data_IF_190962359868
#
_entry.id   IF_190962359868
#
_cell.length_a   1.000
_cell.length_b   1.000
_cell.length_c   1.000
_cell.angle_alpha   90.00
_cell.angle_beta   90.00
_cell.angle_gamma   90.00
#
_symmetry.space_group_name_H-M   'P 1'
#
loop_
_entity.id
_entity.type
_entity.pdbx_description
1 polymer ?
#
# COMPACT_ATOMS: atom_id res chain seq x y z
N UNK A 1 -25.58 13.53 13.99
CA UNK A 1 -25.88 12.32 14.00
C UNK A 1 -24.87 11.41 14.60
N UNK A 2 -25.02 9.98 15.05
CA UNK A 2 -23.82 9.38 15.36
C UNK A 2 -23.96 8.00 14.96
N UNK A 3 -23.35 7.28 14.41
CA UNK A 3 -22.81 6.14 13.27
C UNK A 3 -21.85 4.64 14.20
N UNK A 4 -22.48 3.99 14.95
CA UNK A 4 -21.97 3.03 15.47
C UNK A 4 -21.92 1.26 14.77
N UNK A 5 -20.48 0.99 14.80
CA UNK A 5 -20.57 -0.16 14.36
C UNK A 5 -20.56 -1.32 15.11
N UNK A 6 -21.65 -2.10 15.21
CA UNK A 6 -22.00 -3.34 16.16
C UNK A 6 -21.05 -4.45 15.61
N UNK A 7 -20.52 -5.16 16.52
CA UNK A 7 -19.60 -6.01 16.03
C UNK A 7 -20.07 -7.23 17.12
N UNK A 8 -20.47 -8.12 16.40
CA UNK A 8 -20.79 -9.50 17.63
C UNK A 8 -19.96 -10.63 17.84
N UNK A 9 -19.90 -11.55 18.51
CA UNK A 9 -19.09 -12.57 18.99
C UNK A 9 -18.88 -13.28 17.71
N UNK A 10 -19.82 -13.61 17.32
CA UNK A 10 -19.64 -13.96 15.53
C UNK A 10 -18.91 -13.79 14.71
N UNK A 11 -18.52 -12.79 14.29
CA UNK A 11 -18.05 -11.55 13.46
C UNK A 11 -16.46 -11.87 14.25
N UNK A 12 -16.27 -11.83 15.57
CA UNK A 12 -15.06 -12.01 15.87
C UNK A 12 -14.39 -13.53 15.79
N UNK A 13 -15.71 -14.44 15.99
CA UNK A 13 -14.80 -15.63 15.66
C UNK A 13 -14.35 -16.25 14.22
N UNK A 14 -15.13 -15.26 13.48
CA UNK A 14 -15.30 -15.73 11.87
C UNK A 14 -13.67 -15.12 11.54
N UNK A 15 -13.78 -13.69 11.88
CA UNK A 15 -12.02 -13.47 11.55
C UNK A 15 -11.07 -13.70 12.14
N UNK A 16 -10.98 -14.47 13.37
CA UNK A 16 -9.94 -15.04 14.28
C UNK A 16 -9.56 -16.37 13.64
N UNK A 17 -10.87 -17.21 13.02
CA UNK A 17 -11.03 -18.41 12.48
C UNK A 17 -10.14 -18.28 11.16
N UNK A 18 -10.66 -17.30 10.13
CA UNK A 18 -10.25 -16.92 8.79
C UNK A 18 -8.38 -16.82 8.73
N UNK A 19 -8.22 -15.83 9.91
CA UNK A 19 -6.58 -15.46 10.21
C UNK A 19 -5.67 -16.59 10.68
N UNK A 20 -6.18 -17.30 11.38
CA UNK A 20 -5.55 -18.89 11.83
C UNK A 20 -5.47 -19.88 10.76
N UNK A 21 -5.78 -19.21 9.68
CA UNK A 21 -6.03 -20.00 8.23
C UNK A 21 -4.52 -19.65 7.52
N UNK A 22 -4.08 -18.45 8.03
CA UNK A 22 -3.07 -17.70 6.90
C UNK A 22 -2.35 -17.30 7.95
N UNK A 23 -2.43 -17.26 9.55
CA UNK A 23 -1.18 -16.87 9.97
C UNK A 23 0.18 -16.86 9.57
N UNK A 24 0.39 -17.94 9.43
CA UNK A 24 1.91 -18.63 8.95
C UNK A 24 2.28 -18.47 7.49
N UNK A 25 1.31 -17.76 6.75
CA UNK A 25 2.02 -17.75 4.91
C UNK A 25 2.98 -16.43 5.29
N UNK A 26 3.87 -16.79 4.70
CA UNK A 26 5.21 -15.94 4.64
C UNK A 26 5.04 -14.36 4.54
N UNK A 27 3.81 -13.70 3.38
CA UNK A 27 3.80 -12.82 3.37
C UNK A 27 3.06 -12.05 4.78
N UNK A 28 2.22 -12.83 5.37
CA UNK A 28 1.63 -12.74 6.93
C UNK A 28 2.98 -12.22 7.92
N UNK A 29 4.07 -12.87 8.23
CA UNK A 29 4.85 -13.38 8.68
C UNK A 29 5.73 -12.20 8.58
N UNK A 30 6.23 -11.94 7.32
CA UNK A 30 7.07 -10.26 6.62
C UNK A 30 6.24 -9.36 7.15
N UNK A 31 4.60 -8.68 6.64
CA UNK A 31 4.12 -7.83 7.49
C UNK A 31 3.87 -7.74 8.98
N UNK A 32 3.92 -9.10 9.53
CA UNK A 32 4.01 -8.76 11.19
C UNK A 32 5.61 -7.95 11.38
N UNK A 33 6.27 -8.41 10.98
CA UNK A 33 8.26 -8.35 11.03
C UNK A 33 8.27 -6.61 10.32
N UNK A 34 7.96 -6.24 9.66
CA UNK A 34 8.24 -4.83 9.23
C UNK A 34 7.28 -3.82 9.39
N UNK A 35 5.68 -4.24 9.62
CA UNK A 35 4.62 -3.22 9.92
C UNK A 35 4.65 -3.32 11.31
N UNK A 36 4.51 -4.06 12.36
CA UNK A 36 3.79 -4.79 13.81
C UNK A 36 5.06 -4.59 14.33
N UNK A 37 6.63 -5.14 14.46
CA UNK A 37 7.68 -5.13 14.87
C UNK A 37 8.65 -3.84 14.30
N UNK A 38 8.40 -3.29 13.58
CA UNK A 38 9.98 -2.50 12.88
C UNK A 38 10.47 -2.81 12.60
N UNK A 39 11.25 -3.91 12.08
CA UNK A 39 12.05 -4.18 12.07
C UNK A 39 12.23 -4.26 10.10
N UNK A 40 13.44 -2.83 10.32
CA UNK A 40 13.42 -2.53 8.73
C UNK A 40 14.73 -1.62 8.82
N UNK A 41 15.22 -1.71 7.50
CA UNK A 41 16.93 -0.57 7.61
C UNK A 41 15.80 0.75 7.84
N UNK A 42 17.03 1.58 8.56
CA UNK A 42 16.75 3.14 8.65
C UNK A 42 16.35 3.47 6.90
N UNK A 43 15.06 4.81 7.15
CA UNK A 43 15.01 5.08 6.17
C UNK A 43 15.30 5.96 5.09
N UNK A 44 15.59 5.41 3.77
CA UNK A 44 16.42 6.48 2.71
C UNK A 44 15.13 7.22 1.89
N UNK A 45 15.51 8.48 0.95
CA UNK A 45 15.16 8.50 0.20
C UNK A 45 14.80 7.82 -0.96
N UNK A 46 16.06 6.90 -1.65
CA UNK A 46 15.99 5.73 -2.19
C UNK A 46 15.06 4.70 -2.04
N UNK A 47 14.68 4.35 -0.79
CA UNK A 47 13.29 3.34 -0.67
C UNK A 47 11.62 4.14 -0.79
N UNK A 48 11.72 5.24 -0.03
CA UNK A 48 10.88 5.86 -0.40
C UNK A 48 9.95 5.74 -2.01
N UNK A 49 11.36 6.39 -3.02
CA UNK A 49 11.34 6.38 -4.31
C UNK A 49 11.13 4.91 -5.04
N UNK A 50 11.33 4.12 -4.66
CA UNK A 50 11.49 2.96 -4.90
C UNK A 50 9.99 2.05 -4.72
N UNK A 51 9.45 2.57 -3.56
CA UNK A 51 8.06 2.45 -3.16
C UNK A 51 7.16 3.08 -4.35
N UNK A 52 7.23 4.31 -4.46
CA UNK A 52 6.63 5.43 -4.68
C UNK A 52 5.96 5.09 -6.28
N UNK A 53 7.67 4.74 -6.59
CA UNK A 53 7.35 4.12 -8.47
C UNK A 53 6.94 2.58 -8.42
N UNK A 54 6.81 1.46 -7.67
CA UNK A 54 6.46 0.55 -7.03
C UNK A 54 5.03 0.28 -7.08
N UNK A 55 4.26 1.57 -6.57
CA UNK A 55 2.33 1.75 -6.14
C UNK A 55 2.45 2.37 -7.18
N UNK A 56 3.05 3.30 -8.37
CA UNK A 56 2.56 3.60 -9.72
C UNK A 56 2.38 2.69 -10.66
N UNK A 57 3.14 1.57 -10.77
CA UNK A 57 3.01 0.24 -11.78
C UNK A 57 2.04 -0.42 -11.06
N UNK A 58 2.27 -0.73 -10.13
CA UNK A 58 0.79 -1.29 -9.61
C UNK A 58 -0.62 -1.35 -10.32
N UNK A 59 -0.70 0.33 -10.42
CA UNK A 59 -1.80 0.67 -10.47
C UNK A 59 -2.69 0.34 -11.64
N UNK A 60 -3.39 -0.64 -11.64
CA UNK A 60 -4.25 -1.26 -12.79
C UNK A 60 -3.95 -2.35 -13.21
N UNK A 61 -2.73 -2.82 -12.28
CA UNK A 61 -2.42 -4.00 -12.72
C UNK A 61 -2.27 -5.04 -11.74
N UNK A 62 -2.37 -6.63 -11.72
CA UNK A 62 -2.46 -7.69 -10.69
C UNK A 62 -0.81 -7.99 -10.34
N UNK A 63 -0.06 -7.47 -9.04
CA UNK A 63 0.72 -7.62 -8.00
C UNK A 63 1.10 -8.80 -7.76
N UNK A 64 0.41 -9.91 -8.32
CA UNK A 64 0.69 -11.39 -7.89
C UNK A 64 2.29 -11.99 -7.71
N UNK A 65 2.96 -12.97 -7.34
CA UNK A 65 4.55 -13.34 -7.20
C UNK A 65 5.12 -13.63 -8.28
N UNK A 66 4.56 -14.30 -9.75
CA UNK A 66 4.91 -14.51 -10.78
C UNK A 66 4.52 -12.62 -11.71
N UNK A 67 3.68 -12.24 -11.79
CA UNK A 67 3.57 -11.06 -12.53
C UNK A 67 4.76 -10.29 -13.08
N UNK A 68 4.23 -9.64 -13.92
CA UNK A 68 5.51 -8.63 -14.48
C UNK A 68 5.88 -7.30 -13.37
N UNK A 69 4.84 -6.80 -12.73
CA UNK A 69 5.03 -6.17 -11.77
C UNK A 69 5.73 -6.85 -10.68
N UNK A 70 5.83 -7.81 -10.07
CA UNK A 70 6.83 -8.07 -9.29
C UNK A 70 8.00 -8.16 -9.60
N UNK A 71 8.24 -8.62 -10.41
CA UNK A 71 9.26 -9.05 -11.83
C UNK A 71 9.89 -7.45 -12.12
N UNK A 72 9.41 -6.81 -11.80
CA UNK A 72 10.16 -5.44 -12.40
C UNK A 72 10.88 -4.94 -10.96
N UNK A 73 9.70 -5.21 -10.29
CA UNK A 73 9.64 -4.21 -8.63
C UNK A 73 11.02 -4.93 -8.22
N UNK A 74 11.17 -6.25 -8.59
CA UNK A 74 12.52 -7.26 -8.14
C UNK A 74 13.45 -7.39 -8.15
N UNK A 75 13.77 -6.77 -9.91
CA UNK A 75 14.66 -6.69 -10.37
C UNK A 75 15.84 -5.67 -9.45
N UNK A 76 17.25 -6.25 -10.08
CA UNK A 76 18.29 -5.61 -9.11
C UNK A 76 19.46 -5.85 -9.75
N UNK A 77 20.19 -4.19 -9.73
CA UNK A 77 19.89 -2.89 -9.47
C UNK A 77 18.04 -2.35 -10.17
N UNK A 78 17.43 -1.57 -8.98
CA UNK A 78 15.85 -0.95 -9.49
C UNK A 78 15.90 -0.80 -10.81
N UNK A 79 15.41 -0.84 -11.61
CA UNK A 79 15.55 -0.10 -12.84
C UNK A 79 15.38 0.95 -13.17
N UNK A 80 14.58 1.75 -12.18
CA UNK A 80 14.36 3.24 -12.30
C UNK A 80 14.76 3.70 -10.99
N UNK A 81 16.27 3.25 -10.39
CA UNK A 81 16.76 3.67 -9.19
C UNK A 81 16.67 5.11 -8.76
N UNK A 82 16.59 6.10 -7.66
CA UNK A 82 16.34 7.45 -7.51
C UNK A 82 17.91 8.12 -8.81
N UNK A 83 19.05 7.34 -8.24
CA UNK A 83 20.24 8.04 -8.94
C UNK A 83 20.11 8.08 -10.61
N UNK A 84 19.68 7.22 -11.23
CA UNK A 84 19.47 7.19 -12.49
C UNK A 84 18.24 7.73 -12.74
N UNK A 85 17.41 8.27 -12.17
CA UNK A 85 16.05 9.24 -12.83
C UNK A 85 16.54 10.51 -12.77
N UNK A 86 17.53 10.72 -11.18
CA UNK A 86 17.99 12.62 -11.27
C UNK A 86 18.87 12.70 -12.31
N UNK A 87 19.10 11.87 -12.69
CA UNK A 87 20.65 11.76 -13.67
C UNK A 87 20.24 12.30 -15.15
N UNK A 88 18.79 11.71 -15.52
CA UNK A 88 17.93 11.24 -16.69
C UNK A 88 18.03 12.82 -17.23
N UNK A 89 17.99 13.60 -18.68
CA UNK A 89 17.69 14.51 -18.97
C UNK A 89 16.46 14.41 -19.44
N UNK A 90 15.39 13.65 -19.32
CA UNK A 90 13.92 13.74 -19.98
C UNK A 90 14.05 12.53 -19.07
N UNK A 91 13.36 13.06 -17.85
CA UNK A 91 12.47 11.71 -16.89
C UNK A 91 11.43 10.91 -17.17
N UNK A 92 10.97 11.64 -17.88
CA UNK A 92 9.25 11.18 -18.61
C UNK A 92 9.70 10.46 -19.38
N UNK A 93 10.50 10.25 -20.52
CA UNK A 93 10.92 9.62 -21.68
C UNK A 93 11.89 7.86 -21.02
N UNK A 94 12.69 8.58 -20.03
CA UNK A 94 13.57 7.48 -19.19
C UNK A 94 12.59 6.35 -18.67
N UNK A 95 11.57 6.57 -18.35
CA UNK A 95 10.68 5.98 -17.25
C UNK A 95 9.92 5.28 -17.99
N UNK A 96 9.08 6.07 -19.30
CA UNK A 96 8.49 5.47 -20.50
C UNK A 96 8.92 4.30 -21.15
N UNK A 97 10.17 4.42 -21.34
CA UNK A 97 11.67 3.70 -22.49
C UNK A 97 11.91 2.46 -21.11
N UNK A 98 11.91 2.80 -20.16
CA UNK A 98 12.31 1.64 -18.79
C UNK A 98 11.36 0.59 -19.23
N UNK A 99 9.74 0.69 -19.00
CA UNK A 99 8.79 0.13 -18.88
C UNK A 99 8.32 -0.26 -20.46
N UNK A 100 8.87 -0.06 -21.14
CA UNK A 100 8.10 -0.18 -22.61
C UNK A 100 9.50 -1.29 -22.94
N UNK A 101 10.53 -1.29 -22.65
CA UNK A 101 11.74 -2.20 -22.58
C UNK A 101 11.66 -3.34 -22.16
N UNK A 102 11.21 -3.39 -20.96
CA UNK A 102 11.17 -4.11 -19.88
C UNK A 102 9.73 -5.73 -20.75
N UNK A 103 8.60 -4.71 -20.70
CA UNK A 103 7.91 -6.00 -21.26
C UNK A 103 6.74 -5.83 -20.35
N UNK A 104 5.38 -6.48 -20.60
CA UNK A 104 4.43 -6.67 -20.02
C UNK A 104 3.91 -6.04 -18.83
N UNK A 105 4.29 -4.70 -18.86
CA UNK A 105 3.61 -3.66 -17.67
C UNK A 105 3.06 -2.56 -18.81
N UNK A 106 2.26 -1.54 -18.46
CA UNK A 106 1.07 -1.16 -18.77
C UNK A 106 1.28 0.46 -17.98
N UNK A 107 0.53 1.26 -18.98
CA UNK A 107 0.60 2.93 -18.52
C UNK A 107 1.85 3.25 -18.78
N UNK A 108 2.95 2.78 -19.43
CA UNK A 108 4.17 3.83 -19.50
C UNK A 108 4.42 5.01 -19.75
N UNK A 109 3.38 5.35 -20.50
CA UNK A 109 3.75 6.69 -20.82
C UNK A 109 3.08 8.13 -19.39
N UNK A 110 1.92 7.67 -18.97
CA UNK A 110 1.23 7.99 -17.49
C UNK A 110 2.35 7.91 -16.69
N UNK A 111 2.94 6.92 -16.86
CA UNK A 111 3.66 6.50 -14.86
C UNK A 111 5.06 7.17 -15.67
N UNK A 112 5.26 7.71 -16.57
CA UNK A 112 6.23 8.91 -16.92
C UNK A 112 5.46 9.84 -16.38
N UNK A 113 4.72 10.63 -16.95
CA UNK A 113 4.23 11.47 -16.56
C UNK A 113 3.75 11.85 -15.13
N UNK A 114 3.52 10.62 -14.33
CA UNK A 114 3.40 11.22 -12.82
C UNK A 114 4.96 10.81 -11.87
N UNK A 115 5.56 10.42 -12.56
CA UNK A 115 6.84 9.90 -12.02
C UNK A 115 7.54 11.19 -12.02
N UNK A 116 7.58 11.91 -13.46
CA UNK A 116 8.35 13.07 -13.29
C UNK A 116 7.73 14.76 -12.82
N UNK A 117 6.34 14.39 -12.54
CA UNK A 117 5.57 15.08 -11.54
C UNK A 117 6.09 15.29 -9.78
N UNK A 118 6.23 14.20 -9.82
CA UNK A 118 6.33 13.56 -8.18
C UNK A 118 7.56 13.65 -7.77
N UNK A 119 9.37 13.61 -8.96
CA UNK A 119 10.04 13.99 -8.73
C UNK A 119 10.45 15.28 -8.80
N UNK A 120 9.81 15.88 -8.97
CA UNK A 120 9.61 18.18 -9.11
C UNK A 120 8.99 17.89 -7.93
N UNK A 121 8.56 17.57 -7.19
CA UNK A 121 7.74 17.85 -5.96
C UNK A 121 8.52 17.72 -4.99
N UNK A 122 9.37 16.37 -5.07
CA UNK A 122 10.57 16.10 -4.14
C UNK A 122 11.48 17.08 -4.12
N UNK A 123 12.20 17.24 -5.09
CA UNK A 123 13.45 18.06 -5.47
C UNK A 123 12.89 19.83 -4.73
N UNK A 124 11.78 19.81 -5.33
CA UNK A 124 11.35 21.69 -4.48
C UNK A 124 10.84 21.39 -3.14
N UNK A 125 11.41 20.91 -2.02
CA UNK A 125 10.79 20.34 -0.50
C UNK A 125 10.26 19.56 -0.27
N UNK A 126 9.86 18.56 -1.50
CA UNK A 126 8.90 17.47 -0.88
C UNK A 126 9.09 16.72 0.34
N UNK A 127 10.90 16.06 -0.23
CA UNK A 127 11.73 15.58 0.91
C UNK A 127 11.54 15.51 2.14
N UNK A 128 11.34 17.12 2.81
CA UNK A 128 10.99 17.70 3.78
C UNK A 128 10.18 16.82 4.34
N UNK A 129 8.94 17.13 3.96
CA UNK A 129 7.72 16.81 4.00
C UNK A 129 7.52 15.39 4.09
N UNK A 130 8.05 14.50 3.24
CA UNK A 130 7.95 12.93 3.38
C UNK A 130 8.99 12.25 4.83
N UNK A 131 10.20 13.02 5.05
CA UNK A 131 11.02 12.92 5.86
C UNK A 131 10.15 13.53 7.15
N UNK A 132 9.27 14.59 7.51
CA UNK A 132 8.74 14.87 8.77
C UNK A 132 7.14 13.84 9.04
N UNK A 133 6.60 13.10 7.63
CA UNK A 133 5.29 11.84 8.32
C UNK A 133 6.39 10.79 8.63
N UNK A 134 7.41 10.57 7.94
CA UNK A 134 8.41 9.15 8.33
C UNK A 134 8.65 9.64 10.44
N UNK A 135 8.79 10.35 11.06
CA UNK A 135 9.32 10.69 11.88
C UNK A 135 7.95 10.64 12.99
N UNK A 136 6.82 11.30 12.40
CA UNK A 136 5.63 11.61 13.31
C UNK A 136 5.20 10.14 13.14
N UNK A 137 5.32 9.51 12.01
CA UNK A 137 4.92 7.76 11.88
C UNK A 137 5.51 7.36 12.96
N UNK A 138 6.87 7.36 13.01
CA UNK A 138 7.69 6.40 14.08
C UNK A 138 7.64 6.94 15.36
N UNK A 139 7.05 8.22 15.66
CA UNK A 139 7.23 8.77 17.09
C UNK A 139 5.81 8.19 17.69
N UNK A 140 4.78 8.52 16.76
CA UNK A 140 3.24 8.74 17.44
C UNK A 140 2.28 7.98 16.93
N UNK A 141 2.35 6.52 16.32
CA UNK A 141 1.95 5.98 15.39
C UNK A 141 0.48 5.83 15.55
N UNK A 142 -0.36 6.57 15.34
CA UNK A 142 -1.78 6.22 15.40
C UNK A 142 -2.88 5.99 14.36
N UNK A 143 -4.30 5.43 14.21
CA UNK A 143 -4.99 5.76 12.68
C UNK A 143 -4.92 7.07 12.09
N UNK A 144 -5.08 8.03 13.67
CA UNK A 144 -5.27 9.46 13.13
C UNK A 144 -3.55 10.34 12.28
N UNK A 145 -2.70 9.59 12.45
CA UNK A 145 -1.36 10.08 12.32
C UNK A 145 -1.18 9.70 11.09
N UNK A 146 -1.36 8.06 10.38
CA UNK A 146 -1.82 7.00 9.65
C UNK A 146 -2.20 7.74 8.37
N UNK A 147 -3.74 8.50 8.93
CA UNK A 147 -4.43 8.71 7.61
C UNK A 147 -4.17 10.26 7.53
N UNK A 148 -3.67 11.26 8.46
CA UNK A 148 -3.20 12.29 7.78
C UNK A 148 -2.16 12.09 6.65
N UNK A 149 -0.87 11.14 7.19
CA UNK A 149 0.11 11.19 6.30
C UNK A 149 -0.34 10.73 4.87
N UNK A 150 -1.54 9.88 4.50
CA UNK A 150 -2.08 9.39 3.67
C UNK A 150 -2.75 10.15 2.87
N UNK A 151 -3.23 11.57 3.76
CA UNK A 151 -3.87 12.99 3.11
C UNK A 151 -2.95 13.54 2.12
N UNK A 152 -1.93 14.13 2.94
CA UNK A 152 -0.52 14.12 2.85
C UNK A 152 0.17 13.81 1.13
N UNK A 153 0.08 12.31 1.48
CA UNK A 153 0.90 11.86 -0.04
C UNK A 153 -0.33 11.78 -1.11
N UNK A 154 -1.64 12.05 -0.86
CA UNK A 154 -2.80 12.01 -2.04
C UNK A 154 -3.03 13.58 -2.43
N UNK A 155 -2.54 14.43 -1.37
CA UNK A 155 -2.66 15.91 -2.27
C UNK A 155 -1.28 16.43 -2.71
N UNK A 156 -0.53 15.59 -2.76
CA UNK A 156 0.78 15.85 -2.97
C UNK A 156 1.53 15.30 -4.11
N UNK A 157 1.29 14.10 -4.35
CA UNK A 157 1.50 12.69 -5.28
C UNK A 157 0.85 12.97 -6.50
N UNK A 158 1.26 12.93 -8.28
CA UNK A 158 0.45 12.64 -8.65
C UNK A 158 0.39 11.25 -8.93
N UNK A 159 -0.66 10.40 -9.39
CA UNK A 159 -1.48 9.03 -9.27
C UNK A 159 -1.56 8.14 -8.12
N UNK A 160 -1.68 9.50 -6.46
CA UNK A 160 -1.95 8.68 -5.56
C UNK A 160 -3.29 8.76 -5.99
N UNK A 161 -4.10 7.76 -5.58
CA UNK A 161 -5.06 8.37 -4.60
C UNK A 161 -5.69 7.30 -3.26
N UNK A 162 -6.49 7.31 -2.95
CA UNK A 162 -6.19 6.95 -1.43
C UNK A 162 -6.37 5.39 -1.07
N UNK A 163 -6.08 4.29 -1.87
CA UNK A 163 -5.80 3.33 -2.01
C UNK A 163 -4.02 3.32 -2.39
N UNK A 164 -3.48 3.69 -3.27
CA UNK A 164 -1.91 4.14 -3.34
C UNK A 164 -1.61 4.86 -2.21
N UNK A 165 -2.11 5.99 -1.66
CA UNK A 165 -1.28 6.62 -0.56
C UNK A 165 -1.01 5.63 0.33
N UNK A 166 -1.98 4.90 0.60
CA UNK A 166 -1.34 3.56 1.87
C UNK A 166 -1.11 2.10 1.41
N UNK A 167 -1.26 1.94 0.35
CA UNK A 167 -0.10 1.34 -0.11
C UNK A 167 1.64 1.63 0.21
N UNK A 168 1.68 2.82 -0.17
CA UNK A 168 3.38 3.28 -0.08
C UNK A 168 3.46 3.01 1.06
N UNK A 169 2.78 4.13 2.26
CA UNK A 169 3.11 3.99 3.24
C UNK A 169 3.04 2.69 3.81
N UNK A 170 2.62 1.40 3.87
CA UNK A 170 2.32 0.24 4.25
C UNK A 170 3.04 -0.23 3.47
N UNK A 171 3.96 -0.47 2.29
CA UNK A 171 5.17 -1.11 1.69
C UNK A 171 6.51 -0.17 2.45
N UNK A 172 6.17 0.93 3.30
CA UNK A 172 7.54 1.68 4.00
C UNK A 172 7.34 0.71 5.45
N UNK A 173 6.40 0.41 5.74
CA UNK A 173 6.42 -0.19 6.95
C UNK A 173 5.90 0.85 7.80
N UNK A 174 5.30 1.64 7.58
CA UNK A 174 4.79 2.60 8.56
C UNK A 174 3.44 2.64 9.37
N UNK A 175 2.37 1.97 8.33
CA UNK A 175 1.39 1.74 8.86
C UNK A 175 0.92 0.22 9.67
N UNK A 176 0.01 0.20 10.58
CA UNK A 176 -0.89 -0.20 11.34
C UNK A 176 -2.17 -0.33 11.10
N UNK A 177 -2.66 0.84 10.76
CA UNK A 177 -3.97 0.72 11.03
C UNK A 177 -4.56 1.34 9.69
N UNK A 178 -4.23 2.18 8.65
CA UNK A 178 -4.97 2.35 7.63
C UNK A 178 -3.89 1.31 6.85
N UNK A 179 -4.90 0.39 5.81
CA UNK A 179 -4.27 -0.22 5.03
C UNK A 179 -5.15 0.02 3.24
N UNK A 180 -4.38 -0.15 2.40
CA UNK A 180 -4.97 -0.08 1.18
C UNK A 180 -6.21 -1.22 1.12
N UNK A 181 -7.33 -0.51 0.99
CA UNK A 181 -8.56 -1.19 0.13
C UNK A 181 -9.04 -1.23 -0.89
N UNK A 182 -8.53 -2.85 -1.31
CA UNK A 182 -8.42 -2.78 -2.75
C UNK A 182 -9.64 -3.70 -3.11
N UNK A 183 -9.58 -4.37 -4.36
CA UNK A 183 -10.78 -5.34 -5.20
C UNK A 183 -10.70 -6.72 -3.82
N UNK A 184 -9.51 -7.36 -3.43
CA UNK A 184 -9.62 -8.02 -2.02
C UNK A 184 -10.62 -8.23 -1.14
N UNK A 185 -10.17 -7.16 -0.43
CA UNK A 185 -10.54 -6.18 0.47
C UNK A 185 -11.63 -6.66 0.20
N UNK A 186 -12.20 -5.65 -0.82
CA UNK A 186 -13.65 -5.20 -0.73
C UNK A 186 -14.49 -7.20 -1.09
N UNK A 187 -14.17 -7.93 -1.78
CA UNK A 187 -14.60 -9.18 -1.93
C UNK A 187 -14.76 -9.94 -0.66
N UNK A 188 -13.42 -9.40 -0.03
CA UNK A 188 -13.26 -10.74 1.15
C UNK A 188 -14.28 -9.58 2.37
N UNK A 189 -14.46 -8.57 2.40
CA UNK A 189 -15.50 -8.11 3.11
C UNK A 189 -16.90 -8.09 2.59
N UNK A 190 -17.25 -8.22 1.50
CA UNK A 190 -18.65 -8.83 1.09
C UNK A 190 -18.94 -9.92 1.39
N UNK A 191 -17.96 -11.03 1.07
CA UNK A 191 -18.18 -12.37 1.35
C UNK A 191 -18.41 -12.95 3.11
N UNK A 192 -17.59 -11.85 3.86
CA UNK A 192 -18.03 -11.72 5.16
C UNK A 192 -19.55 -11.21 6.02
N UNK A 193 -20.12 -10.30 5.09
CA UNK A 193 -21.25 -10.09 5.56
C UNK A 193 -21.10 -8.46 5.71
N UNK A 194 -20.15 -7.50 5.27
CA UNK A 194 -19.96 -6.22 5.67
C UNK A 194 -21.50 -5.66 5.06
N UNK A 195 -21.68 -4.85 6.20
CA UNK A 195 -23.15 -4.20 5.98
C UNK A 195 -23.57 -3.32 5.08
N UNK A 196 -22.66 -3.14 4.06
CA UNK A 196 -22.39 -1.83 3.00
C UNK A 196 -21.95 -3.16 1.74
N UNK A 197 -22.74 -2.64 0.07
CA UNK A 197 -22.42 -2.86 -0.61
C UNK A 197 -21.12 -1.61 -1.23
N UNK A 198 -20.36 -2.57 -1.36
CA UNK A 198 -18.35 -2.38 -1.50
C UNK A 198 -18.77 -1.96 -2.91
N UNK A 199 -18.11 -0.72 -3.91
CA UNK A 199 -18.02 -0.87 -5.24
C UNK A 199 -16.74 -0.31 -5.24
N UNK A 200 -15.89 -0.31 -6.73
CA UNK A 200 -14.53 0.30 -7.19
C UNK A 200 -14.35 1.96 -7.06
N UNK A 201 -15.42 2.33 -7.49
CA UNK A 201 -16.18 3.75 -8.10
C UNK A 201 -17.12 4.44 -6.98
N UNK A 202 -17.37 4.04 -5.91
CA UNK A 202 -16.99 4.84 -4.45
C UNK A 202 -16.32 4.66 -3.58
N UNK A 203 -15.04 3.84 -3.66
CA UNK A 203 -13.82 3.98 -3.08
C UNK A 203 -13.11 5.12 -3.19
N UNK A 204 -13.10 5.69 -5.01
CA UNK A 204 -12.36 6.71 -4.93
C UNK A 204 -12.70 7.93 -4.11
N UNK A 205 -13.77 8.29 -3.64
CA UNK A 205 -14.37 9.03 -2.84
C UNK A 205 -13.68 9.06 -1.19
N UNK A 206 -13.24 10.26 -0.78
CA UNK A 206 -12.43 10.16 0.53
C UNK A 206 -13.02 9.51 1.81
N UNK A 207 -14.08 10.27 2.32
CA UNK A 207 -15.32 10.27 2.95
C UNK A 207 -15.71 8.45 2.79
N UNK A 208 -16.64 7.97 1.72
CA UNK A 208 -16.64 6.65 2.22
C UNK A 208 -15.44 5.51 2.08
N UNK A 209 -14.22 5.85 1.14
CA UNK A 209 -13.24 5.17 1.82
C UNK A 209 -12.75 5.26 2.98
N UNK A 210 -12.91 6.03 4.00
CA UNK A 210 -12.24 6.11 5.18
C UNK A 210 -13.63 5.53 6.28
N UNK A 211 -14.86 5.28 5.66
CA UNK A 211 -15.67 5.55 6.41
C UNK A 211 -15.93 3.80 6.31
N UNK A 212 -15.34 3.06 5.17
CA UNK A 212 -15.05 1.55 5.27
C UNK A 212 -14.10 0.90 5.72
N UNK A 213 -12.94 1.71 5.85
CA UNK A 213 -12.44 1.68 6.36
C UNK A 213 -12.05 1.91 7.86
N UNK A 214 -12.91 2.97 8.71
CA UNK A 214 -13.45 2.93 9.98
C UNK A 214 -13.96 1.31 10.59
N UNK A 215 -14.56 1.19 9.97
CA UNK A 215 -15.73 -0.62 10.17
C UNK A 215 -14.55 -1.48 9.91
N UNK A 216 -13.55 -1.57 9.11
CA UNK A 216 -13.16 -3.24 9.56
C UNK A 216 -11.80 -2.65 10.08
N UNK A 217 -11.27 -1.60 10.09
CA UNK A 217 -10.34 -0.90 11.75
C UNK A 217 -11.20 -1.74 13.12
N UNK A 218 -12.45 -1.39 12.96
CA UNK A 218 -13.34 -1.56 14.38
C UNK A 218 -13.36 -3.27 14.50
N UNK A 219 -13.32 -4.29 13.25
CA UNK A 219 -13.71 -5.37 13.11
C UNK A 219 -12.53 -6.61 13.96
N UNK A 220 -11.39 -5.65 13.55
CA UNK A 220 -9.94 -5.69 13.66
C UNK A 220 -9.47 -5.60 15.00
N UNK A 221 -10.02 -4.25 15.42
CA UNK A 221 -9.81 -3.83 17.10
C UNK A 221 -10.22 -4.92 17.64
N UNK A 222 -11.90 -5.37 17.77
CA UNK A 222 -12.34 -6.19 18.30
C UNK A 222 -11.68 -7.61 17.99
N UNK A 223 -11.64 -7.64 17.43
CA UNK A 223 -10.69 -9.62 16.93
C UNK A 223 -9.03 -9.58 17.71
N UNK A 224 -8.43 -8.25 18.22
CA UNK A 224 -6.88 -8.32 18.50
C UNK A 224 -5.93 -8.40 17.49
N UNK A 225 -6.39 -8.33 16.39
CA UNK A 225 -5.52 -8.32 15.32
C UNK A 225 -5.25 -6.65 14.76
N UNK A 226 -4.07 -6.41 14.03
CA UNK A 226 -3.79 -5.32 13.34
C UNK A 226 -4.01 -5.22 11.99
N UNK A 227 -5.07 -4.32 11.71
CA UNK A 227 -5.24 -4.05 9.99
C UNK A 227 -4.47 -4.29 9.45
N UNK A 228 -2.83 -3.78 9.07
CA UNK A 228 -2.29 -4.28 7.99
C UNK A 228 -1.83 -5.79 7.94
N UNK A 229 -2.10 -6.60 9.25
CA UNK A 229 -1.67 -8.23 9.05
C UNK A 229 -2.83 -8.90 8.85
N UNK A 230 -4.25 -8.39 9.13
CA UNK A 230 -5.38 -8.81 8.78
C UNK A 230 -5.51 -8.42 6.94
N UNK A 231 -4.74 -7.37 6.53
CA UNK A 231 -4.89 -7.27 5.17
C UNK A 231 -3.90 -8.12 4.04
N UNK A 232 -3.00 -8.31 5.01
CA UNK A 232 -1.91 -9.12 4.67
C UNK A 232 -2.26 -11.01 4.17
N UNK A 233 -3.15 -11.16 5.79
CA UNK A 233 -3.59 -12.57 5.55
C UNK A 233 -5.13 -12.67 4.24
N UNK A 234 -5.63 -11.46 4.37
CA UNK A 234 -6.98 -11.19 2.73
C UNK A 234 -5.73 -11.71 1.87
N UNK A 235 -5.13 -10.56 1.93
CA UNK A 235 -3.96 -10.50 0.50
C UNK A 235 -3.52 -12.24 0.45
N UNK A 236 -3.17 -12.47 0.73
CA UNK A 236 -2.21 -14.01 0.90
C UNK A 236 -3.21 -15.19 0.08
N UNK A 237 -4.73 -15.13 0.79
CA UNK A 237 -5.82 -15.98 0.89
C UNK A 237 -6.22 -15.68 -0.77
N UNK A 238 -5.72 -14.76 -1.85
CA UNK A 238 -6.27 -14.64 -2.92
C UNK A 238 -4.89 -14.88 -4.03
N UNK A 239 -3.66 -15.17 -3.40
CA UNK A 239 -2.91 -16.01 -4.37
C UNK A 239 -2.10 -17.06 -3.68
N UNK A 240 -1.11 -17.27 -4.48
CA UNK A 240 -0.04 -18.52 -4.24
C UNK A 240 1.03 -18.27 -3.13
N UNK A 241 1.60 -18.97 -3.15
CA UNK A 241 2.99 -18.72 -1.74
C UNK A 241 3.45 -17.63 -2.55
N UNK A 242 4.23 -17.15 -1.90
CA UNK A 242 4.88 -16.03 -1.82
C UNK A 242 6.41 -16.43 -1.77
N UNK A 243 7.32 -16.91 -2.77
CA UNK A 243 8.76 -16.49 -2.08
C UNK A 243 9.49 -15.57 -1.69
N UNK A 244 10.39 -15.85 -0.77
CA UNK A 244 11.25 -14.78 0.38
C UNK A 244 11.63 -14.14 -0.20
N UNK A 245 12.16 -13.95 -1.85
CA UNK A 245 12.73 -12.95 -2.61
C UNK A 245 12.18 -11.92 -2.90
N UNK A 246 10.55 -12.77 -3.18
CA UNK A 246 9.56 -11.35 -4.01
C UNK A 246 8.40 -10.45 -2.58
N UNK A 247 8.99 -10.90 -1.15
CA UNK A 247 8.41 -10.40 -0.07
C UNK A 247 8.47 -8.69 -0.06
N UNK A 248 8.41 -7.98 -1.54
CA UNK A 248 8.37 -6.56 -1.02
C UNK A 248 7.82 -5.42 -0.57
N UNK A 249 6.57 -6.12 -0.33
CA UNK A 249 5.08 -5.41 0.00
C UNK A 249 4.91 -5.55 1.82
#
# INVERSE_FOLDING_TARGET
MKLLWQIEDSDIQKVKSFYETQKNNAFVLNRVERNVKKSLPPFSNEMFWEAMISCLITTQQRSGPDSSVTKFICTKPFPLNYSKCKAADNLQNTVEEAITIFGGLRRGKSIGEEVAFNFQWLENGGWKIVNDIVEDMTKHQTTETERKSSEIIIDNLKGFGPKQSRNLLQSLGLTKYEIPVDSRITKWLTAFGFPMKLSATALSDKNYYNFILDGFQRICEASGIFPCVMDAAIFSSFDGDWPEDKLVW
#
